data_IF_712682488364
#
_entry.id   IF_712682488364
#
_cell.length_a   1.000
_cell.length_b   1.000
_cell.length_c   1.000
_cell.angle_alpha   90.00
_cell.angle_beta   90.00
_cell.angle_gamma   90.00
#
_symmetry.space_group_name_H-M   'P 1'
#
loop_
_entity.id
_entity.type
_entity.pdbx_description
1 polymer ?
#
# COMPACT_ATOMS: atom_id res chain seq x y z
N UNK A 1 -12.00 38.27 -7.76
CA UNK A 1 -11.80 37.07 -7.11
C UNK A 1 -10.33 37.57 -6.33
N UNK A 2 -10.15 37.08 -4.89
CA UNK A 2 -8.79 37.91 -4.40
C UNK A 2 -7.59 36.91 -4.47
N UNK A 3 -6.33 37.04 -4.51
CA UNK A 3 -5.09 36.34 -4.39
C UNK A 3 -4.93 35.35 -3.18
N UNK A 4 -6.05 36.32 -1.71
CA UNK A 4 -5.77 35.48 -1.06
C UNK A 4 -6.79 34.56 -0.73
N UNK A 5 -7.60 34.22 -1.51
CA UNK A 5 -8.52 33.07 -1.57
C UNK A 5 -7.62 31.50 -2.39
N UNK A 6 -6.51 32.01 -2.98
CA UNK A 6 -5.85 31.42 -4.01
C UNK A 6 -4.59 30.01 -2.86
N UNK A 7 -4.40 30.78 -1.78
CA UNK A 7 -3.42 30.46 -0.74
C UNK A 7 -3.95 29.93 0.16
N UNK A 8 -5.17 29.65 0.44
CA UNK A 8 -5.82 28.64 1.26
C UNK A 8 -5.80 27.77 1.10
N UNK A 9 -4.71 26.35 0.04
CA UNK A 9 -5.20 25.27 -0.60
C UNK A 9 -4.07 24.34 -0.77
N UNK A 10 -2.83 24.93 0.14
CA UNK A 10 -1.47 24.44 0.33
C UNK A 10 -1.20 23.77 1.68
N UNK A 11 -1.75 22.81 2.29
CA UNK A 11 -1.29 21.85 3.20
C UNK A 11 -1.44 20.40 2.51
N UNK A 12 -0.49 19.58 2.59
CA UNK A 12 -0.36 18.87 1.79
C UNK A 12 -1.05 17.91 1.93
N UNK A 13 -1.92 17.80 0.61
CA UNK A 13 -3.14 16.92 0.45
C UNK A 13 -3.25 15.67 1.00
N UNK A 14 -2.65 15.12 2.15
CA UNK A 14 -2.90 14.08 2.61
C UNK A 14 -4.35 13.97 3.49
N UNK A 15 -5.32 13.52 3.64
CA UNK A 15 -6.20 13.38 4.42
C UNK A 15 -6.66 11.87 5.22
N UNK A 16 -6.83 12.05 6.60
CA UNK A 16 -7.72 10.15 6.96
C UNK A 16 -8.65 9.99 6.12
N UNK A 17 -8.93 9.02 5.53
CA UNK A 17 -10.30 8.34 5.31
C UNK A 17 -10.64 6.92 5.48
N UNK A 18 -10.65 6.56 6.56
CA UNK A 18 -11.01 5.69 7.22
C UNK A 18 -12.11 5.21 6.42
N UNK A 19 -13.31 5.75 6.74
CA UNK A 19 -14.59 5.43 6.68
C UNK A 19 -14.44 5.14 4.85
N UNK A 20 -13.69 5.75 4.16
CA UNK A 20 -13.59 5.21 2.88
C UNK A 20 -13.12 3.79 2.28
N UNK A 21 -12.75 2.91 3.38
CA UNK A 21 -11.27 2.10 2.98
C UNK A 21 -12.22 0.97 2.79
N UNK A 22 -12.60 0.12 1.86
CA UNK A 22 -13.28 -1.26 0.95
C UNK A 22 -12.57 -2.14 2.22
N UNK A 23 -13.29 -3.40 2.45
CA UNK A 23 -12.91 -4.20 3.09
C UNK A 23 -11.69 -4.76 2.72
N UNK A 24 -10.87 -5.13 1.65
CA UNK A 24 -10.09 -5.49 1.33
C UNK A 24 -8.99 -4.21 1.21
N UNK A 25 -9.35 -3.35 1.41
CA UNK A 25 -7.72 -2.02 1.51
C UNK A 25 -7.62 -2.23 3.14
N UNK A 26 -9.08 -2.65 4.33
CA UNK A 26 -8.88 -2.67 5.68
C UNK A 26 -8.30 -3.84 5.42
N UNK A 27 -8.27 -5.44 5.03
CA UNK A 27 -7.54 -6.36 5.22
C UNK A 27 -6.10 -6.13 4.78
N UNK A 28 -5.63 -5.44 3.99
CA UNK A 28 -4.20 -5.74 3.84
C UNK A 28 -3.48 -4.51 4.46
N UNK A 29 -3.97 -3.53 5.06
CA UNK A 29 -3.59 -2.64 6.19
C UNK A 29 -3.23 -3.40 7.41
N UNK A 30 -4.17 -4.04 7.73
CA UNK A 30 -3.94 -5.15 8.75
C UNK A 30 -3.12 -6.01 8.40
N UNK A 31 -3.25 -6.66 7.70
CA UNK A 31 -1.68 -7.63 7.17
C UNK A 31 -0.66 -6.74 7.38
N UNK A 32 0.10 -5.56 6.50
CA UNK A 32 0.81 -4.94 6.82
C UNK A 32 1.46 -4.59 8.25
N UNK A 33 0.35 -4.01 9.40
CA UNK A 33 0.49 -3.60 10.41
C UNK A 33 0.82 -5.30 11.25
N UNK A 34 0.56 -6.02 11.40
CA UNK A 34 0.78 -7.71 11.72
C UNK A 34 2.28 -7.99 11.71
N UNK A 35 2.73 -7.70 10.26
CA UNK A 35 4.04 -7.78 9.76
C UNK A 35 4.83 -6.74 10.03
N UNK A 36 4.80 -5.37 10.07
CA UNK A 36 5.34 -4.31 10.48
C UNK A 36 5.58 -4.54 12.42
N UNK A 37 4.83 -4.90 13.16
CA UNK A 37 4.79 -5.43 14.29
C UNK A 37 5.88 -6.43 14.25
N UNK A 38 5.81 -7.51 13.60
CA UNK A 38 6.88 -9.08 13.44
C UNK A 38 7.95 -8.45 13.81
N UNK A 39 7.97 -7.31 12.45
CA UNK A 39 9.74 -6.96 12.68
C UNK A 39 10.04 -5.81 13.62
N UNK A 40 9.33 -5.17 14.41
CA UNK A 40 9.76 -4.49 15.06
C UNK A 40 9.79 -5.15 16.32
N UNK A 41 9.08 -6.53 16.92
CA UNK A 41 9.85 -6.91 17.77
C UNK A 41 10.75 -7.77 17.57
N UNK A 42 11.18 -8.13 16.44
CA UNK A 42 12.75 -9.09 16.60
C UNK A 42 13.89 -8.07 16.21
N UNK A 43 13.41 -6.46 15.72
CA UNK A 43 14.56 -5.26 16.13
C UNK A 43 14.69 -5.52 17.78
N UNK A 44 13.43 -5.44 18.05
CA UNK A 44 13.64 -5.26 19.60
C UNK A 44 14.57 -6.35 20.46
N UNK A 45 14.14 -7.47 19.77
CA UNK A 45 14.95 -9.05 20.42
C UNK A 45 16.68 -9.29 19.76
N UNK A 46 16.81 -8.25 18.68
CA UNK A 46 18.08 -9.18 18.24
C UNK A 46 18.80 -7.75 17.63
N UNK A 47 18.60 -6.33 18.04
CA UNK A 47 18.93 -5.25 17.70
C UNK A 47 19.26 -4.72 16.06
N UNK A 48 19.16 -5.74 15.43
CA UNK A 48 19.59 -6.21 13.54
C UNK A 48 18.70 -4.87 13.21
N UNK A 49 19.22 -3.40 12.68
CA UNK A 49 18.83 -2.09 12.01
C UNK A 49 18.40 -2.85 10.80
N UNK A 50 18.24 -3.72 10.29
CA UNK A 50 17.05 -4.03 9.04
C UNK A 50 15.99 -4.14 9.32
N UNK A 51 15.49 -4.99 10.78
CA UNK A 51 14.19 -5.34 10.94
C UNK A 51 13.57 -4.26 11.21
N UNK A 52 14.33 -3.03 11.90
CA UNK A 52 13.81 -1.81 12.35
C UNK A 52 12.95 -0.58 10.73
N UNK A 53 13.86 -1.25 9.95
CA UNK A 53 13.64 -0.36 8.73
C UNK A 53 12.49 -1.39 7.92
N UNK A 54 12.64 -2.48 7.62
CA UNK A 54 11.69 -3.50 7.51
C UNK A 54 9.97 -2.78 8.08
N UNK A 55 9.91 -2.93 9.98
CA UNK A 55 9.38 -2.42 10.33
C UNK A 55 8.16 -1.16 10.36
N UNK A 56 9.33 -0.33 10.15
CA UNK A 56 8.70 1.47 9.47
C UNK A 56 8.06 1.65 8.30
N UNK A 57 8.68 -0.23 6.98
CA UNK A 57 8.44 0.38 5.75
C UNK A 57 7.44 -0.07 5.66
N UNK A 58 6.77 -1.28 6.39
CA UNK A 58 5.07 -1.86 6.71
C UNK A 58 4.20 -0.92 7.40
N UNK A 59 4.66 -0.54 8.41
CA UNK A 59 3.70 0.26 9.15
C UNK A 59 3.61 1.49 8.30
N UNK A 60 4.65 1.82 7.56
CA UNK A 60 4.09 3.42 6.51
C UNK A 60 3.06 3.19 5.83
N UNK A 61 3.51 1.46 4.81
CA UNK A 61 2.58 1.02 4.02
C UNK A 61 0.79 1.21 4.81
N UNK A 62 0.62 0.77 5.86
CA UNK A 62 -0.53 0.31 6.52
C UNK A 62 -0.76 1.49 6.72
N UNK A 63 -0.33 3.01 7.37
CA UNK A 63 -0.73 4.39 7.57
C UNK A 63 -1.11 5.16 6.24
N UNK A 64 -0.22 5.02 5.36
CA UNK A 64 -0.33 5.72 4.26
C UNK A 64 -2.01 4.92 3.59
N UNK A 65 -2.05 3.59 3.98
CA UNK A 65 -3.91 3.43 3.24
C UNK A 65 -4.82 3.99 4.34
N UNK A 66 -4.25 4.58 5.08
CA UNK A 66 -5.78 5.19 5.99
C UNK A 66 -6.20 6.47 5.46
N UNK A 67 -5.24 6.89 4.41
CA UNK A 67 -4.96 8.61 3.81
C UNK A 67 -5.54 8.19 2.35
N UNK A 68 -5.62 9.39 1.91
CA UNK A 68 -6.37 9.76 0.01
C UNK A 68 -4.87 9.37 -0.41
N UNK A 69 -3.53 9.03 -0.38
CA UNK A 69 -3.06 8.90 -1.14
C UNK A 69 -3.06 7.82 -2.41
N UNK A 70 -2.19 8.04 -3.27
CA UNK A 70 -2.77 7.37 -4.74
C UNK A 70 -2.34 5.98 -4.09
N UNK A 71 -3.44 5.22 -4.22
CA UNK A 71 -4.02 3.91 -3.47
C UNK A 71 -2.81 2.73 -4.56
N UNK A 72 -3.02 2.95 -6.01
CA UNK A 72 -2.00 2.32 -6.75
C UNK A 72 -1.04 2.44 -6.59
N UNK A 73 -0.09 3.62 -6.60
CA UNK A 73 1.29 3.44 -5.99
C UNK A 73 1.64 2.77 -4.47
N UNK A 74 1.15 3.14 -3.45
CA UNK A 74 0.94 1.72 -2.42
C UNK A 74 0.93 0.12 -2.56
N UNK A 75 -0.06 0.13 -3.43
CA UNK A 75 -0.13 -1.11 -3.84
C UNK A 75 1.13 -2.07 -4.70
N UNK A 76 1.40 -1.10 -5.53
CA UNK A 76 2.40 -1.68 -6.44
C UNK A 76 3.69 -1.67 -5.47
N UNK A 77 4.13 -0.22 -4.86
CA UNK A 77 5.52 -0.84 -4.00
C UNK A 77 5.16 -1.45 -2.75
N UNK A 78 4.12 -1.63 -2.27
CA UNK A 78 3.98 -2.41 -1.12
C UNK A 78 3.97 -4.01 -1.64
N UNK A 79 4.12 -4.55 -2.82
CA UNK A 79 4.14 -5.52 -3.48
C UNK A 79 6.10 -5.88 -3.66
N UNK A 80 6.71 -4.81 -3.99
CA UNK A 80 8.16 -4.68 -4.64
C UNK A 80 8.46 -4.30 -3.39
N UNK A 81 8.02 -3.78 -2.15
CA UNK A 81 8.89 -3.96 -0.77
C UNK A 81 8.41 -5.19 -0.26
N UNK A 82 7.28 -5.88 0.24
CA UNK A 82 7.23 -7.28 0.21
C UNK A 82 8.16 -8.42 -0.10
N UNK A 83 8.21 -8.30 -1.48
CA UNK A 83 9.00 -9.38 -2.16
C UNK A 83 10.48 -9.17 -2.28
N UNK A 84 10.88 -7.95 -1.72
CA UNK A 84 12.39 -8.07 -1.12
C UNK A 84 12.40 -7.95 0.14
N UNK A 85 11.59 -8.53 1.13
CA UNK A 85 11.78 -8.86 2.29
C UNK A 85 11.74 -10.32 2.43
N UNK A 86 10.76 -10.74 1.58
CA UNK A 86 10.76 -12.36 1.10
C UNK A 86 11.89 -13.06 1.05
N UNK A 87 12.40 -12.51 0.06
CA UNK A 87 14.08 -12.68 -0.95
C UNK A 87 14.97 -12.34 0.01
N UNK A 88 14.96 -11.21 0.65
CA UNK A 88 15.97 -11.11 1.43
C UNK A 88 16.07 -12.22 3.29
N UNK A 89 15.03 -12.79 3.31
CA UNK A 89 14.96 -13.63 4.39
C UNK A 89 15.55 -14.72 3.97
N UNK A 90 15.18 -15.19 2.80
CA UNK A 90 15.52 -16.84 2.19
C UNK A 90 17.22 -16.41 1.78
N UNK A 91 17.74 -15.25 1.42
CA UNK A 91 19.30 -15.25 0.95
C UNK A 91 20.32 -15.23 2.25
N UNK A 92 19.51 -14.62 3.34
CA UNK A 92 20.57 -14.04 4.42
C UNK A 92 20.39 -15.23 5.57
N UNK A 93 19.29 -16.26 5.35
CA UNK A 93 19.43 -17.54 6.31
C UNK A 93 19.10 -16.81 7.91
N UNK A 94 17.75 -16.36 7.86
CA UNK A 94 17.73 -15.68 9.18
C UNK A 94 16.89 -16.72 10.72
N UNK A 95 17.28 -15.97 11.61
CA UNK A 95 17.34 -16.83 12.60
C UNK A 95 15.62 -16.67 13.06
N UNK A 96 15.21 -17.83 13.91
CA UNK A 96 13.87 -18.11 14.32
C UNK A 96 12.85 -18.81 13.53
N UNK A 97 13.38 -19.57 12.55
CA UNK A 97 12.77 -19.73 11.21
C UNK A 97 11.15 -20.04 10.83
N UNK A 98 10.35 -20.94 12.46
CA UNK A 98 8.91 -20.85 12.54
C UNK A 98 8.24 -19.47 12.71
N UNK A 99 8.52 -18.27 13.31
CA UNK A 99 8.19 -17.12 12.86
C UNK A 99 8.36 -16.34 11.82
N UNK A 100 9.77 -16.78 11.37
CA UNK A 100 9.81 -16.23 9.62
C UNK A 100 8.76 -16.80 8.77
N UNK A 101 8.64 -17.98 8.63
CA UNK A 101 7.83 -18.91 8.23
C UNK A 101 6.53 -18.41 7.86
N UNK A 102 5.80 -18.17 9.53
CA UNK A 102 4.46 -17.29 9.43
C UNK A 102 4.32 -16.24 9.51
N UNK A 103 5.32 -15.37 9.28
CA UNK A 103 5.35 -14.15 8.85
C UNK A 103 5.26 -13.78 7.05
N UNK A 104 6.01 -14.96 6.65
CA UNK A 104 6.33 -14.77 5.07
C UNK A 104 4.62 -15.42 4.64
N UNK A 105 4.12 -15.93 5.07
CA UNK A 105 2.71 -16.53 4.88
C UNK A 105 1.78 -15.42 4.70
N UNK A 106 1.76 -14.62 5.83
CA UNK A 106 0.79 -13.14 6.04
C UNK A 106 1.82 -11.88 5.00
N UNK A 107 2.84 -11.96 4.31
CA UNK A 107 3.51 -11.50 3.36
C UNK A 107 3.07 -11.65 2.15
N UNK A 108 2.66 -13.25 2.05
CA UNK A 108 2.09 -14.14 0.33
C UNK A 108 0.66 -13.50 0.42
N UNK A 109 0.24 -13.46 1.26
CA UNK A 109 -1.61 -13.25 1.87
C UNK A 109 -1.23 -11.12 1.16
N UNK A 110 -0.57 -10.74 1.78
CA UNK A 110 -0.59 -9.34 1.34
C UNK A 110 -0.30 -8.85 0.08
N UNK A 111 1.14 -10.06 -0.28
CA UNK A 111 1.42 -9.87 -1.58
C UNK A 111 -0.03 -10.16 -3.10
N UNK A 112 -0.80 -10.86 -2.66
CA UNK A 112 -2.58 -11.08 -3.17
C UNK A 112 -3.03 -10.49 -3.55
N UNK A 113 -3.00 -9.68 -2.15
CA UNK A 113 -4.22 -8.51 -2.02
C UNK A 113 -4.14 -7.38 -2.35
N UNK A 114 -3.09 -6.96 -2.15
CA UNK A 114 -2.29 -5.58 -3.19
C UNK A 114 -2.29 -5.73 -4.43
N UNK A 115 -2.13 -7.28 -4.77
CA UNK A 115 -2.05 -7.37 -6.24
C UNK A 115 -3.54 -7.65 -7.05
N UNK A 116 -4.31 -7.78 -6.06
CA UNK A 116 -5.69 -8.18 -6.72
C UNK A 116 -6.43 -6.82 -6.47
N UNK A 117 -6.19 -5.65 -5.90
CA UNK A 117 -6.58 -4.43 -5.51
C UNK A 117 -5.98 -3.36 -6.67
N UNK A 118 -5.14 -3.61 -7.09
CA UNK A 118 -3.93 -3.38 -8.19
C UNK A 118 -4.96 -3.34 -9.66
N UNK A 119 -5.02 -4.49 -9.88
CA UNK A 119 -5.57 -5.31 -11.07
C UNK A 119 -7.52 -4.42 -11.39
N UNK A 120 -7.69 -4.66 -10.07
CA UNK A 120 -9.01 -3.84 -9.79
C UNK A 120 -9.07 -2.77 -10.15
N UNK A 121 -8.73 -1.86 -9.33
CA UNK A 121 -8.61 -0.68 -9.63
C UNK A 121 -7.95 -0.16 -10.94
N UNK A 122 -7.23 -0.75 -11.99
CA UNK A 122 -6.79 -0.22 -13.10
C UNK A 122 -7.57 -0.86 -14.05
N UNK A 123 -8.59 -1.82 -13.89
CA UNK A 123 -10.36 -2.16 -14.96
C UNK A 123 -10.79 -1.10 -14.81
N UNK A 124 -11.05 -0.61 -13.65
CA UNK A 124 -12.32 0.53 -13.13
C UNK A 124 -11.60 2.00 -13.82
N UNK A 125 -10.60 2.50 -13.89
CA UNK A 125 -10.26 3.24 -14.62
C UNK A 125 -10.16 3.38 -16.37
N UNK A 126 -9.89 2.34 -16.55
CA UNK A 126 -10.07 1.79 -18.65
C UNK A 126 -11.56 1.69 -18.67
N UNK A 127 -12.39 1.29 -17.78
CA UNK A 127 -14.02 0.91 -18.17
C UNK A 127 -14.34 2.78 -18.44
N UNK A 128 -14.31 3.39 -16.82
CA UNK A 128 -14.58 5.02 -16.95
C UNK A 128 -14.18 5.85 -17.85
N UNK A 129 -13.01 5.03 -18.67
CA UNK A 129 -12.47 6.27 -19.42
C UNK A 129 -13.57 5.72 -20.78
N UNK A 130 -13.85 4.50 -21.11
CA UNK A 130 -14.70 3.88 -22.61
C UNK A 130 -15.73 4.71 -22.67
N UNK A 131 -16.36 4.71 -21.16
CA UNK A 131 -18.18 5.43 -21.11
C UNK A 131 -17.96 6.69 -21.57
N UNK A 132 -17.24 7.20 -21.32
CA UNK A 132 -16.98 8.79 -21.42
C UNK A 132 -16.64 9.07 -22.58
N UNK A 133 -15.66 8.61 -23.69
CA UNK A 133 -15.36 8.22 -25.11
C UNK A 133 -17.26 8.60 -25.68
N UNK A 134 -17.61 7.30 -25.02
CA UNK A 134 -19.12 6.57 -25.73
C UNK A 134 -19.99 7.42 -25.56
N UNK A 135 -20.24 8.16 -24.36
CA UNK A 135 -21.19 9.29 -23.88
C UNK A 135 -20.94 10.47 -24.71
N UNK A 136 -20.19 11.28 -25.34
CA UNK A 136 -19.94 11.94 -26.19
C UNK A 136 -19.99 12.02 -27.46
N UNK A 137 -21.20 11.45 -28.27
CA UNK A 137 -21.44 11.56 -29.53
C UNK A 137 -21.08 12.54 -30.44
N UNK A 138 -20.66 13.90 -29.39
CA UNK A 138 -20.48 15.05 -30.29
C UNK A 138 -18.64 15.43 -30.64
N UNK A 139 -17.80 14.78 -30.32
CA UNK A 139 -16.16 15.43 -30.69
C UNK A 139 -15.83 15.23 -32.02
N UNK A 140 -15.92 14.56 -33.09
CA UNK A 140 -16.20 14.48 -34.27
C UNK A 140 -16.72 15.40 -35.53
N UNK A 141 -16.16 16.57 -35.31
CA UNK A 141 -16.05 17.89 -36.45
C UNK A 141 -15.10 18.49 -35.98
N UNK A 142 -13.83 18.62 -37.30
CA UNK A 142 -12.91 19.20 -37.07
C UNK A 142 -11.54 18.81 -36.97
#
# INVERSE_FOLDING_TARGET
>A
MSFATYVKQNTLGIRLNLGGLTRSQLSAMVLAAITGGVHLYLFATQSFVPFLLAGLGFLTLAGLMATSFDHRLLYFGGVVFTLTQISAWVMLGMPDFLLGVADKTVQVALIGLLTTLYVSEHRSAVADRTRTETSDPKGVVR
#
